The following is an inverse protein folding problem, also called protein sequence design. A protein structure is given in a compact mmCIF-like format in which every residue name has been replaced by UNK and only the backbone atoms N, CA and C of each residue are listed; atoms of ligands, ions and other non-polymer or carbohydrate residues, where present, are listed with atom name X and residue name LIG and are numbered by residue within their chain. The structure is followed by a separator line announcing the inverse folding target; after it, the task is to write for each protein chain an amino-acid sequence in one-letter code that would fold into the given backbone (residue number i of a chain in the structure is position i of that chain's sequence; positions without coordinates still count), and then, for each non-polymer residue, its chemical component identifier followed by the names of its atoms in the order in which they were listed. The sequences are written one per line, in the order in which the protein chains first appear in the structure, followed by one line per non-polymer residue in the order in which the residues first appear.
data_IF_552328875777
#
_entry.id   IF_552328875777
#
_cell.length_a   1.000
_cell.length_b   1.000
_cell.length_c   1.000
_cell.angle_alpha   90.00
_cell.angle_beta   90.00
_cell.angle_gamma   90.00
#
_symmetry.space_group_name_H-M   'P 1'
#
loop_
_entity.id
_entity.type
_entity.pdbx_description
1 polymer ?
#
# COMPACT_ATOMS: atom_id res chain seq x y z
N UNK A 1 -2.30 -0.78 11.38
CA UNK A 1 -1.00 -0.42 11.76
C UNK A 1 -0.02 0.12 10.69
N UNK A 2 1.07 0.25 11.49
CA UNK A 2 2.54 1.10 10.03
C UNK A 2 2.91 0.11 9.29
N UNK A 3 3.15 -0.31 8.36
CA UNK A 3 3.35 -0.73 7.30
C UNK A 3 4.51 -0.35 6.37
N UNK A 4 4.50 1.16 6.48
CA UNK A 4 5.80 1.90 5.92
C UNK A 4 6.11 2.65 6.45
N UNK A 5 7.39 2.74 7.51
CA UNK A 5 8.21 4.06 8.09
C UNK A 5 8.65 4.88 7.62
N UNK A 6 9.11 5.07 6.47
CA UNK A 6 9.61 6.30 5.77
C UNK A 6 8.69 7.40 5.29
N UNK A 7 7.07 6.36 5.01
CA UNK A 7 6.16 7.40 4.66
C UNK A 7 5.06 7.23 5.53
N UNK A 8 5.50 6.93 6.54
CA UNK A 8 4.27 6.42 7.63
C UNK A 8 3.05 6.08 6.79
N UNK A 9 2.80 5.19 6.01
CA UNK A 9 1.74 4.37 5.58
C UNK A 9 0.92 3.17 6.56
N UNK A 10 0.35 3.18 6.69
CA UNK A 10 -0.59 2.06 7.42
C UNK A 10 -0.98 1.14 6.06
N UNK A 11 -1.31 -0.22 6.93
CA UNK A 11 -2.07 -1.38 6.50
C UNK A 11 -3.10 -1.00 5.83
N UNK A 12 -4.10 -0.02 6.43
CA UNK A 12 -5.18 0.90 5.63
C UNK A 12 -5.13 1.37 4.54
N UNK A 13 -3.89 2.12 4.72
CA UNK A 13 -3.32 2.36 3.46
C UNK A 13 -2.83 1.83 2.13
N UNK A 14 -2.05 0.83 2.56
CA UNK A 14 -1.73 -0.17 2.02
C UNK A 14 -2.92 -1.14 0.68
N UNK A 15 -4.09 -1.00 1.63
CA UNK A 15 -5.19 -1.95 1.10
C UNK A 15 -5.92 -0.91 0.59
N UNK A 16 -6.04 0.22 0.47
CA UNK A 16 -6.23 1.33 -0.48
C UNK A 16 -5.79 0.99 -1.92
N UNK A 17 -4.66 1.35 -1.98
CA UNK A 17 -3.74 1.24 -3.22
C UNK A 17 -3.84 -0.22 -4.27
N UNK A 18 -4.18 -1.13 -2.53
CA UNK A 18 -4.77 -2.47 -3.83
C UNK A 18 -6.11 -2.21 -4.50
N UNK A 19 -6.98 -1.43 -3.61
CA UNK A 19 -8.79 -1.00 -4.15
C UNK A 19 -8.67 -0.46 -5.58
N UNK A 20 -7.27 0.23 -5.45
CA UNK A 20 -7.59 1.46 -6.69
C UNK A 20 -6.83 0.41 -7.70
N UNK A 21 -6.54 -1.00 -7.61
CA UNK A 21 -6.33 -1.62 -8.48
C UNK A 21 -4.85 -2.32 -8.95
N UNK A 22 -3.82 -1.33 -8.10
CA UNK A 22 -2.62 -1.49 -7.75
C UNK A 22 -2.55 -3.39 -7.68
N UNK A 23 -1.50 -4.06 -8.24
CA UNK A 23 -1.53 -5.67 -8.16
C UNK A 23 0.01 -6.01 -7.37
N UNK A 24 0.78 -5.12 -7.33
CA UNK A 24 2.46 -5.40 -7.31
C UNK A 24 2.96 -4.24 -6.21
N UNK A 25 3.97 -4.46 -4.92
CA UNK A 25 4.39 -3.45 -4.47
C UNK A 25 4.92 -2.56 -5.36
N UNK A 26 6.03 -2.99 -6.71
CA UNK A 26 6.51 -2.09 -7.42
C UNK A 26 4.93 -0.93 -8.07
N UNK A 27 3.87 -1.43 -8.33
CA UNK A 27 2.80 -0.33 -8.79
C UNK A 27 2.55 0.63 -7.22
N UNK A 28 2.62 -0.21 -6.39
CA UNK A 28 2.24 1.12 -5.10
C UNK A 28 3.16 1.43 -4.45
N UNK A 29 4.27 1.28 -4.75
CA UNK A 29 5.50 2.09 -4.74
C UNK A 29 5.59 3.33 -5.95
N UNK A 30 4.97 2.91 -6.96
CA UNK A 30 5.31 4.28 -8.02
C UNK A 30 3.81 4.95 -7.41
N UNK A 31 2.85 4.85 -6.81
CA UNK A 31 1.63 5.37 -6.60
C UNK A 31 2.12 6.69 -5.45
N UNK A 32 2.41 5.70 -4.20
CA UNK A 32 2.41 6.45 -3.20
C UNK A 32 3.98 6.36 -2.42
N UNK A 33 5.30 6.16 -3.21
CA UNK A 33 6.12 5.77 -2.52
C UNK A 33 7.17 4.25 -1.51
N UNK A 34 5.53 4.50 -1.26
CA UNK A 34 5.99 2.51 0.03
C UNK A 34 6.88 1.65 -0.70
N UNK A 35 7.80 0.90 -0.14
CA UNK A 35 8.77 0.06 -0.73
C UNK A 35 9.83 0.41 -1.57
N UNK A 36 10.20 1.89 -1.75
CA UNK A 36 11.39 2.70 -2.60
C UNK A 36 12.07 3.09 -1.56
N UNK A 37 12.29 3.30 -0.38
CA UNK A 37 13.16 3.97 0.85
C UNK A 37 14.42 2.50 0.98
N UNK A 38 13.64 2.18 2.14
CA UNK A 38 14.63 1.25 2.75
C UNK A 38 14.16 0.13 2.49
N UNK A 39 12.90 -0.34 2.02
CA UNK A 39 12.65 -1.67 1.68
C UNK A 39 12.04 -2.87 2.81
N UNK A 40 11.55 -2.30 3.71
CA UNK A 40 11.86 -3.29 5.42
C UNK A 40 10.14 -3.41 4.81
N UNK A 41 9.26 -2.82 4.57
CA UNK A 41 8.08 -2.53 4.45
C UNK A 41 7.55 -4.13 3.44
N UNK A 42 8.30 -3.93 2.04
CA UNK A 42 8.01 -5.04 1.21
C UNK A 42 7.42 -6.27 1.23
N UNK A 43 8.19 -7.37 2.36
CA UNK A 43 7.80 -8.48 2.53
C UNK A 43 6.46 -8.33 3.32
N UNK A 44 5.83 -7.40 3.78
CA UNK A 44 4.27 -6.84 4.36
C UNK A 44 3.67 -7.04 3.33
N UNK A 45 3.81 -6.09 2.43
CA UNK A 45 2.86 -5.26 1.16
C UNK A 45 2.45 -6.73 0.66
N UNK A 46 3.67 -7.12 0.08
CA UNK A 46 3.83 -8.65 -0.57
C UNK A 46 2.47 -9.41 0.07
N UNK A 47 2.68 -9.39 1.66
CA UNK A 47 1.74 -10.54 2.33
C UNK A 47 0.27 -10.06 2.13
N UNK A 48 0.15 -8.77 2.29
CA UNK A 48 -1.17 -8.20 2.37
C UNK A 48 -1.84 -8.14 0.79
N UNK A 49 -0.87 -7.90 -0.33
CA UNK A 49 -1.19 -8.44 -1.93
C UNK A 49 -1.40 -9.80 -2.20
N UNK A 50 -0.88 -10.88 -1.34
CA UNK A 50 -1.68 -12.36 -1.01
C UNK A 50 -2.71 -12.45 -0.49
N UNK A 51 -2.81 -11.91 0.68
CA UNK A 51 -4.05 -12.25 1.56
C UNK A 51 -5.82 -11.27 0.92
N UNK A 52 -5.49 -10.80 -0.06
CA UNK A 52 -7.10 -9.76 -0.66
C UNK A 52 -8.18 -10.94 -0.07
N UNK A 53 -8.84 -10.19 0.51
CA UNK A 53 -10.56 -10.78 0.53
C UNK A 53 -11.21 -9.52 -0.35
N UNK A 54 -12.24 -10.00 -1.14
CA UNK A 54 -13.07 -9.42 -2.02
C UNK A 54 -13.67 -8.24 -1.91
N UNK A 55 -13.45 -7.21 -1.53
CA UNK A 55 -14.74 -6.45 -1.34
C UNK A 55 -13.89 -4.70 -1.70
N UNK A 56 -14.69 -4.00 -2.62
CA UNK A 56 -14.16 -2.22 -3.09
C UNK A 56 -15.00 -1.46 -2.07
N UNK A 57 -13.97 -0.79 -1.83
CA UNK A 57 -14.54 0.95 -0.98
C UNK A 57 -13.92 1.65 -2.07
N UNK A 58 -14.30 2.73 -2.42
CA UNK A 58 -13.86 4.35 -3.24
C UNK A 58 -13.47 4.57 -2.00
N UNK A 59 -12.36 5.56 -2.03
CA UNK A 59 -11.97 6.67 -1.19
C UNK A 59 -10.97 7.35 -1.64
N UNK A 60 -11.58 8.83 -1.45
CA UNK A 60 -11.06 9.59 -1.76
C UNK A 60 -9.51 9.75 -1.28
N UNK A 61 -8.64 9.70 -2.00
CA UNK A 61 -7.03 9.84 -1.66
C UNK A 61 -6.71 11.03 -1.71
N UNK A 62 -6.86 11.14 0.14
CA UNK A 62 -6.23 12.30 0.64
C UNK A 62 -4.22 12.14 0.64
N UNK A 63 -3.60 11.66 -0.53
CA UNK A 63 -2.42 11.86 -0.54
C UNK A 63 -1.70 13.25 -1.28
N UNK A 64 -1.87 13.43 -0.64
CA UNK A 64 -0.97 15.16 -0.74
C UNK A 64 -0.22 15.80 0.45
N UNK A 65 0.74 15.90 0.93
CA UNK A 65 0.97 16.77 1.99
C UNK A 65 2.72 16.86 2.38
#
# INVERSE_FOLDING_TARGET
MYVCMCHAFTDEDIRAQIACGHTSVNKIGRSCGAGRDCGACVKKIQAILRSKPAEGGTIELKIAG
#
